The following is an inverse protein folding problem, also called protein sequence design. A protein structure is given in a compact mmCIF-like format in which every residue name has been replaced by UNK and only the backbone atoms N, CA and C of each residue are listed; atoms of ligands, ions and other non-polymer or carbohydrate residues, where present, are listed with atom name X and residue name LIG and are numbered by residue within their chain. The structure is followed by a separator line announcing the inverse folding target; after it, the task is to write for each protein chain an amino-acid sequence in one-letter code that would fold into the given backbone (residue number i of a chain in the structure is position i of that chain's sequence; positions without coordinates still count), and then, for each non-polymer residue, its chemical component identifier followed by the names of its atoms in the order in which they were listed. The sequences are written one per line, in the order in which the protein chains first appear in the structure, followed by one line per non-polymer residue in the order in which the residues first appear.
data_IF_052762865691
#
_entry.id   IF_052762865691
#
_cell.length_a   1.000
_cell.length_b   1.000
_cell.length_c   1.000
_cell.angle_alpha   90.00
_cell.angle_beta   90.00
_cell.angle_gamma   90.00
#
_symmetry.space_group_name_H-M   'P 1'
#
loop_
_entity.id
_entity.type
_entity.pdbx_description
1 polymer ?
#
# COMPACT_ATOMS: atom_id res chain seq x y z
N UNK A 1 -12.31 15.59 -2.69
CA UNK A 1 -13.38 16.17 -1.75
C UNK A 1 -13.50 15.00 -0.56
N UNK A 2 -14.05 14.07 -0.70
CA UNK A 2 -14.69 12.84 -0.12
C UNK A 2 -13.49 12.33 1.31
N UNK A 3 -12.12 12.34 0.46
CA UNK A 3 -11.33 12.05 1.19
C UNK A 3 -10.36 12.99 2.25
N UNK A 4 -10.75 14.54 2.15
CA UNK A 4 -10.54 15.25 2.95
C UNK A 4 -11.51 15.45 3.92
N UNK A 5 -12.87 15.13 3.50
CA UNK A 5 -14.07 14.50 4.63
C UNK A 5 -13.63 13.53 5.80
N UNK A 6 -13.63 12.57 5.23
CA UNK A 6 -13.08 11.20 5.72
C UNK A 6 -11.60 11.89 7.18
N UNK A 7 -10.51 12.25 6.64
CA UNK A 7 -9.90 12.62 7.66
C UNK A 7 -10.49 14.05 8.47
N UNK A 8 -10.81 14.99 8.18
CA UNK A 8 -11.44 16.01 9.02
C UNK A 8 -12.82 15.46 10.22
N UNK A 9 -13.10 14.44 10.04
CA UNK A 9 -13.99 13.67 10.91
C UNK A 9 -13.39 12.47 11.57
N UNK A 10 -11.65 12.41 11.67
CA UNK A 10 -11.03 11.15 12.21
C UNK A 10 -11.08 9.67 11.37
N UNK A 11 -11.92 9.89 10.26
CA UNK A 11 -11.24 8.38 9.90
C UNK A 11 -9.97 7.78 9.59
N UNK A 12 -9.45 6.56 9.69
CA UNK A 12 -8.46 6.00 9.33
C UNK A 12 -8.33 5.52 8.25
N UNK A 13 -7.83 6.17 7.45
CA UNK A 13 -7.30 6.39 5.59
C UNK A 13 -6.13 7.22 5.35
N UNK A 14 -5.80 6.71 3.90
CA UNK A 14 -4.75 7.22 3.75
C UNK A 14 -4.92 8.38 2.62
N UNK A 15 -3.82 9.22 2.01
CA UNK A 15 -4.01 10.07 0.57
C UNK A 15 -3.76 9.95 -0.33
N UNK A 16 -2.48 9.06 -0.64
CA UNK A 16 -1.53 8.57 -1.30
C UNK A 16 -2.19 7.70 -2.56
N UNK A 17 -3.24 6.63 -2.16
CA UNK A 17 -4.08 5.85 -3.39
C UNK A 17 -5.07 7.01 -3.43
N UNK A 18 -5.65 8.14 -3.10
CA UNK A 18 -6.23 9.29 -4.03
C UNK A 18 -5.26 9.48 -5.23
N UNK A 19 -4.42 9.98 -4.74
CA UNK A 19 -3.67 10.94 -6.14
C UNK A 19 -2.96 10.05 -7.14
N UNK A 20 -2.65 8.73 -6.92
CA UNK A 20 -3.16 7.01 -8.00
C UNK A 20 -4.16 7.41 -8.81
N UNK A 21 -5.53 7.25 -8.19
CA UNK A 21 -6.53 7.46 -8.85
C UNK A 21 -6.76 8.58 -9.62
N UNK A 22 -6.61 9.72 -9.02
CA UNK A 22 -6.66 11.38 -10.01
C UNK A 22 -5.85 11.45 -10.90
N UNK A 23 -4.68 10.71 -10.87
CA UNK A 23 -4.00 10.39 -11.52
C UNK A 23 -4.51 9.93 -12.67
N UNK A 24 -4.70 8.43 -12.49
CA UNK A 24 -5.84 7.66 -13.54
C UNK A 24 -6.57 8.22 -14.09
N UNK A 25 -7.63 8.62 -13.47
CA UNK A 25 -8.46 10.05 -13.94
C UNK A 25 -8.66 10.68 -14.79
N UNK A 26 -7.75 11.53 -14.38
CA UNK A 26 -7.09 12.32 -15.31
C UNK A 26 -6.56 12.21 -16.98
N UNK A 27 -5.68 11.32 -16.87
CA UNK A 27 -5.57 10.23 -18.20
C UNK A 27 -6.41 10.25 -18.76
N UNK A 28 -7.66 9.13 -18.09
CA UNK A 28 -8.57 8.62 -18.64
C UNK A 28 -9.51 9.86 -19.37
N UNK A 29 -9.69 10.72 -18.96
CA UNK A 29 -10.34 11.97 -19.59
C UNK A 29 -9.36 12.42 -20.81
N UNK A 30 -7.94 12.60 -20.96
CA UNK A 30 -7.73 12.90 -22.11
C UNK A 30 -7.55 12.05 -23.19
N UNK A 31 -7.94 9.97 -23.03
CA UNK A 31 -8.52 10.01 -24.01
C UNK A 31 -9.90 9.76 -24.56
N UNK A 32 -10.77 10.54 -24.09
CA UNK A 32 -11.73 10.66 -24.61
C UNK A 32 -11.54 12.05 -25.36
N UNK A 33 -11.27 12.63 -25.09
CA UNK A 33 -10.89 13.98 -25.85
C UNK A 33 -9.84 13.74 -27.34
N UNK A 34 -9.03 13.03 -27.02
CA UNK A 34 -7.89 12.76 -28.21
C UNK A 34 -8.59 11.57 -29.15
N UNK A 35 -9.57 10.92 -29.22
CA UNK A 35 -10.18 9.69 -29.01
C UNK A 35 -9.21 8.42 -29.42
N UNK A 36 -8.54 8.36 -28.48
CA UNK A 36 -7.41 7.25 -28.51
C UNK A 36 -8.03 5.49 -28.30
N UNK A 37 -7.38 5.01 -29.26
CA UNK A 37 -7.31 3.60 -29.60
C UNK A 37 -7.88 2.35 -27.87
N UNK A 38 -8.03 1.34 -27.92
CA UNK A 38 -8.51 0.65 -26.21
C UNK A 38 -6.85 0.15 -26.02
N UNK A 39 -5.34 0.40 -26.91
CA UNK A 39 -4.28 0.56 -26.35
C UNK A 39 -3.43 1.21 -25.53
N UNK A 40 -3.67 2.27 -26.27
CA UNK A 40 -3.47 3.83 -25.94
C UNK A 40 -3.87 3.90 -24.87
N UNK A 41 -5.20 4.23 -24.71
CA UNK A 41 -5.94 4.32 -23.55
C UNK A 41 -5.60 3.70 -21.82
N UNK A 42 -4.79 2.10 -22.13
CA UNK A 42 -4.15 1.42 -21.06
C UNK A 42 -2.83 2.15 -21.01
N UNK A 43 -2.30 2.09 -22.12
CA UNK A 43 -1.03 2.95 -21.70
C UNK A 43 -0.53 4.60 -20.90
N UNK A 44 -1.78 5.47 -21.38
CA UNK A 44 -2.50 6.76 -20.25
C UNK A 44 -2.39 6.35 -19.02
N UNK A 45 -3.65 5.50 -18.89
CA UNK A 45 -3.97 5.15 -17.88
C UNK A 45 -2.84 4.56 -16.87
N UNK A 46 -2.18 3.97 -17.36
CA UNK A 46 -0.32 3.51 -16.66
C UNK A 46 0.53 4.56 -16.58
N UNK A 47 0.30 5.43 -17.26
CA UNK A 47 1.47 6.64 -17.28
C UNK A 47 1.04 7.83 -16.26
N UNK A 48 -0.85 8.08 -16.10
CA UNK A 48 -1.32 8.62 -14.94
C UNK A 48 -1.10 8.05 -13.49
N UNK A 49 -1.66 6.90 -12.98
CA UNK A 49 -1.14 5.97 -12.16
C UNK A 49 0.36 6.05 -11.92
N UNK A 50 1.78 6.04 -12.58
CA UNK A 50 3.02 6.14 -12.60
C UNK A 50 2.70 7.37 -12.09
N UNK A 51 2.81 8.47 -12.63
CA UNK A 51 2.92 9.81 -12.44
C UNK A 51 2.02 10.54 -10.85
N UNK A 52 0.92 9.79 -10.55
CA UNK A 52 0.39 10.17 -9.29
C UNK A 52 1.03 9.12 -7.61
N UNK A 53 1.85 7.96 -8.26
CA UNK A 53 2.59 7.41 -7.29
C UNK A 53 3.65 8.29 -7.17
N UNK A 54 4.56 8.28 -8.42
CA UNK A 54 5.90 8.99 -8.55
C UNK A 54 5.65 10.23 -7.43
N UNK A 55 4.37 10.92 -7.89
CA UNK A 55 4.76 12.61 -7.11
C UNK A 55 4.53 12.18 -5.39
N UNK A 56 3.80 11.69 -4.76
CA UNK A 56 3.06 11.61 -4.16
C UNK A 56 4.05 11.06 -2.78
N UNK A 57 5.03 10.15 -3.15
CA UNK A 57 5.79 9.72 -2.32
C UNK A 57 7.41 10.39 -2.39
N UNK A 58 7.45 10.43 -3.34
CA UNK A 58 8.83 11.29 -4.25
C UNK A 58 9.94 9.75 -4.61
N UNK A 59 9.35 9.07 -5.06
CA UNK A 59 10.18 7.94 -5.55
C UNK A 59 9.62 7.70 -7.14
N UNK A 60 9.93 8.28 -7.60
CA UNK A 60 9.75 8.73 -9.30
C UNK A 60 10.09 6.74 -10.00
N UNK A 61 11.26 6.55 -10.07
CA UNK A 61 11.57 5.28 -10.29
C UNK A 61 10.49 4.23 -9.83
N UNK A 62 10.33 4.00 -8.76
CA UNK A 62 9.19 3.00 -8.04
C UNK A 62 7.86 3.49 -8.80
N UNK A 63 7.54 4.83 -9.01
CA UNK A 63 6.71 5.00 -9.58
C UNK A 63 5.67 4.66 -11.06
N UNK A 64 7.00 4.69 -11.54
CA UNK A 64 7.15 4.37 -12.61
C UNK A 64 6.87 2.44 -13.16
N UNK A 65 7.70 1.80 -12.17
CA UNK A 65 7.70 0.36 -11.92
C UNK A 65 5.80 0.24 -11.67
N UNK A 66 5.69 0.78 -10.43
CA UNK A 66 3.98 0.91 -9.70
C UNK A 66 2.84 1.03 -11.13
N UNK A 67 2.64 1.55 -11.93
CA UNK A 67 2.31 1.82 -12.93
C UNK A 67 2.28 0.42 -13.81
N UNK A 68 3.06 -0.11 -14.49
CA UNK A 68 3.59 -0.96 -15.01
C UNK A 68 2.86 -2.46 -14.28
N UNK A 69 3.25 -2.74 -12.82
CA UNK A 69 3.03 -3.84 -12.35
C UNK A 69 1.73 -3.76 -11.42
N UNK A 70 0.78 -2.54 -11.39
CA UNK A 70 -0.68 -2.79 -10.49
C UNK A 70 -1.50 -3.30 -11.24
N UNK A 71 -1.52 -3.50 -12.82
CA UNK A 71 -2.39 -2.75 -13.37
C UNK A 71 -2.77 -4.71 -13.77
N UNK A 72 -2.14 -5.67 -13.67
CA UNK A 72 -1.60 -7.28 -13.97
C UNK A 72 -0.75 -7.60 -13.41
N UNK A 73 -1.25 -8.49 -12.19
CA UNK A 73 -0.98 -9.69 -11.33
C UNK A 73 0.15 -10.46 -12.07
N UNK A 74 1.32 -10.45 -11.45
CA UNK A 74 2.24 -11.62 -12.41
C UNK A 74 2.75 -10.81 -13.71
N UNK A 75 2.61 -10.48 -14.32
CA UNK A 75 3.04 -9.29 -15.52
C UNK A 75 3.26 -8.16 -15.89
N UNK A 76 4.24 -7.66 -16.41
CA UNK A 76 4.74 -5.90 -16.96
C UNK A 76 4.62 -5.77 -18.46
N UNK A 77 4.23 -5.02 -18.32
CA UNK A 77 3.66 -4.18 -19.45
C UNK A 77 5.15 -3.06 -20.45
N UNK A 78 5.82 -3.79 -20.98
CA UNK A 78 6.85 -3.52 -21.46
C UNK A 78 6.93 -1.90 -22.35
N UNK A 79 5.14 -2.33 -23.19
CA UNK A 79 4.86 -1.32 -24.00
C UNK A 79 4.66 0.05 -23.37
N UNK A 80 4.23 0.32 -22.27
CA UNK A 80 3.93 1.52 -21.63
C UNK A 80 4.99 1.95 -20.64
N UNK A 81 6.41 1.25 -20.81
CA UNK A 81 7.57 1.25 -19.62
C UNK A 81 7.90 3.28 -20.12
N UNK A 82 8.39 3.65 -21.14
CA UNK A 82 8.51 4.84 -21.47
C UNK A 82 7.20 5.95 -21.13
N UNK A 83 6.16 6.02 -21.33
CA UNK A 83 5.23 6.83 -20.62
C UNK A 83 5.04 6.73 -19.63
N UNK A 84 5.28 5.46 -18.48
CA UNK A 84 5.44 5.08 -17.29
C UNK A 84 6.56 6.25 -16.49
N UNK A 85 7.68 5.55 -17.27
CA UNK A 85 8.61 6.40 -16.32
C UNK A 85 9.02 8.33 -16.50
N UNK A 86 8.81 8.39 -17.65
CA UNK A 86 8.64 9.94 -18.17
C UNK A 86 7.61 10.58 -17.39
N UNK A 87 6.39 9.99 -17.15
CA UNK A 87 5.72 10.87 -16.56
C UNK A 87 5.51 10.63 -15.22
N UNK A 88 5.96 9.31 -14.48
CA UNK A 88 6.65 9.43 -13.08
C UNK A 88 7.30 10.71 -12.83
N UNK A 89 8.92 10.39 -13.71
CA UNK A 89 9.60 11.50 -13.11
C UNK A 89 9.05 13.10 -13.38
N UNK A 90 8.25 13.70 -14.63
CA UNK A 90 7.92 14.95 -14.36
C UNK A 90 7.28 14.99 -13.58
N UNK A 91 6.23 14.15 -13.18
CA UNK A 91 5.29 14.65 -12.33
C UNK A 91 6.21 14.74 -10.81
N UNK A 92 7.30 14.03 -10.39
CA UNK A 92 7.66 14.07 -8.69
C UNK A 92 8.80 15.87 -9.57
N UNK A 93 9.13 15.44 -10.13
CA UNK A 93 10.09 17.15 -10.42
C UNK A 93 9.02 17.89 -10.46
N UNK A 94 7.96 18.71 -10.99
CA UNK A 94 7.05 19.25 -10.57
C UNK A 94 6.64 19.50 -9.34
N UNK A 95 6.25 18.22 -8.68
CA UNK A 95 5.74 18.90 -6.89
C UNK A 95 7.39 19.21 -6.28
N UNK A 96 8.46 18.73 -6.35
CA UNK A 96 9.34 19.07 -5.65
C UNK A 96 9.90 20.63 -6.42
N UNK A 97 10.01 20.56 -7.54
CA UNK A 97 10.75 21.79 -7.75
C UNK A 97 9.74 22.99 -8.15
N UNK A 98 8.54 23.07 -8.73
CA UNK A 98 7.74 24.01 -8.81
C UNK A 98 6.84 24.05 -7.63
N UNK A 99 6.71 23.04 -7.08
CA UNK A 99 5.77 23.36 -6.11
C UNK A 99 5.89 23.16 -4.38
N UNK A 100 7.56 23.00 -4.37
CA UNK A 100 8.43 22.88 -3.15
C UNK A 100 7.96 22.20 -2.55
N UNK A 101 7.43 21.19 -2.80
CA UNK A 101 6.21 19.70 -1.70
C UNK A 101 8.05 18.81 -1.41
N UNK A 102 7.91 18.90 0.11
CA UNK A 102 9.04 18.25 0.59
C UNK A 102 8.65 16.95 1.10
N UNK A 103 9.02 14.97 0.95
CA UNK A 103 8.50 14.32 0.83
C UNK A 103 9.07 13.86 2.18
N UNK A 104 8.54 12.73 3.28
CA UNK A 104 9.06 11.98 4.85
C UNK A 104 10.04 11.55 4.32
N UNK A 105 11.33 11.60 5.11
CA UNK A 105 12.77 10.93 5.34
C UNK A 105 12.19 10.11 6.25
N UNK A 106 12.44 8.40 5.96
CA UNK A 106 12.89 7.88 6.77
C UNK A 106 14.59 7.08 7.16
N UNK A 107 15.43 6.98 8.08
CA UNK A 107 16.20 6.76 8.63
C UNK A 107 16.66 5.48 9.24
N UNK A 108 17.38 4.28 8.20
CA UNK A 108 17.86 3.37 8.35
C UNK A 108 19.38 3.53 9.02
N UNK A 109 19.48 3.18 10.14
CA UNK A 109 20.89 3.35 10.93
C UNK A 109 22.02 2.00 10.73
N UNK A 110 20.98 0.86 10.70
CA UNK A 110 22.13 -0.34 10.79
C UNK A 110 22.09 -1.38 9.69
N UNK A 111 22.68 -1.82 8.94
CA UNK A 111 22.54 -2.93 8.07
C UNK A 111 23.85 -4.12 8.36
N UNK A 112 22.79 -5.25 8.92
CA UNK A 112 23.42 -6.41 9.17
C UNK A 112 23.89 -6.76 8.00
N UNK A 113 25.56 -7.74 8.11
CA UNK A 113 25.75 -8.37 6.74
C UNK A 113 25.17 -9.29 6.16
N UNK A 114 25.33 -9.59 4.88
CA UNK A 114 23.93 -10.70 4.26
C UNK A 114 24.83 -12.24 4.91
N UNK A 115 24.14 -12.42 5.73
CA UNK A 115 25.02 -14.06 6.03
C UNK A 115 23.31 -14.83 5.72
N UNK A 116 23.76 -15.89 5.70
CA UNK A 116 22.29 -16.85 5.42
C UNK A 116 21.52 -17.20 6.55
N UNK A 117 21.81 -16.72 7.46
CA UNK A 117 21.09 -16.69 9.13
C UNK A 117 20.23 -15.44 8.55
N UNK A 118 20.46 -14.17 8.62
CA UNK A 118 19.97 -12.61 7.85
C UNK A 118 19.08 -12.59 6.97
N UNK A 119 19.35 -13.93 5.77
CA UNK A 119 18.50 -13.92 5.00
C UNK A 119 17.16 -14.53 5.59
N UNK A 120 17.39 -15.63 6.32
CA UNK A 120 16.64 -16.77 6.27
C UNK A 120 15.53 -16.12 7.76
N UNK A 121 16.06 -14.83 8.84
CA UNK A 121 15.26 -14.00 9.76
C UNK A 121 14.50 -13.14 8.65
N UNK A 122 14.98 -12.70 7.42
CA UNK A 122 13.99 -11.46 6.66
C UNK A 122 13.09 -12.60 5.54
N UNK A 123 13.12 -13.68 5.11
CA UNK A 123 12.34 -14.07 4.94
C UNK A 123 11.07 -14.64 6.16
N UNK A 124 11.42 -15.16 7.27
CA UNK A 124 10.54 -15.25 8.53
C UNK A 124 9.56 -14.20 8.31
N UNK A 125 10.36 -12.59 8.56
CA UNK A 125 9.77 -11.54 8.47
C UNK A 125 8.72 -11.47 7.74
N UNK A 126 9.25 -11.53 5.97
CA UNK A 126 8.15 -11.26 4.97
C UNK A 126 7.41 -12.39 5.24
N UNK A 127 7.10 -13.94 5.61
CA UNK A 127 5.72 -14.10 5.41
C UNK A 127 5.05 -14.03 6.75
N UNK A 128 5.39 -12.93 7.84
CA UNK A 128 4.96 -12.09 8.47
C UNK A 128 3.79 -10.59 7.95
N UNK A 129 4.64 -10.44 7.50
CA UNK A 129 4.13 -9.25 6.32
C UNK A 129 3.38 -9.25 4.98
N UNK A 130 3.72 -10.55 4.93
CA UNK A 130 2.19 -11.01 3.62
C UNK A 130 0.99 -11.31 4.54
N UNK A 131 1.15 -12.54 5.32
CA UNK A 131 0.00 -12.62 6.40
C UNK A 131 -0.48 -11.12 6.62
N UNK A 132 0.14 -10.10 7.20
CA UNK A 132 -0.38 -9.15 7.71
C UNK A 132 -1.28 -8.28 6.29
N UNK A 133 -0.60 -8.00 5.94
CA UNK A 133 -1.34 -7.56 4.03
C UNK A 133 -2.71 -8.21 3.49
N UNK A 134 -2.38 -9.46 3.47
CA UNK A 134 -4.08 -10.96 3.33
C UNK A 134 -4.81 -10.41 4.78
N UNK A 135 -4.45 -9.91 6.00
CA UNK A 135 -5.41 -9.87 6.85
C UNK A 135 -6.13 -8.44 6.76
N UNK A 136 -5.49 -7.41 6.26
CA UNK A 136 -5.77 -5.77 6.05
C UNK A 136 -6.96 -5.99 4.72
N UNK A 137 -6.51 -6.45 3.92
CA UNK A 137 -7.34 -6.78 2.43
C UNK A 137 -9.14 -7.74 2.85
N UNK A 138 -8.66 -8.69 3.82
CA UNK A 138 -9.63 -9.26 4.42
C UNK A 138 -10.49 -8.82 4.75
N UNK A 139 -9.97 -8.09 5.79
CA UNK A 139 -10.66 -7.36 6.98
C UNK A 139 -11.88 -6.16 6.29
N UNK A 140 -11.16 -5.28 5.58
CA UNK A 140 -12.40 -4.56 4.91
C UNK A 140 -13.11 -4.90 3.90
N UNK A 141 -13.18 -6.36 3.29
CA UNK A 141 -13.98 -6.92 2.88
C UNK A 141 -14.95 -7.28 3.38
N UNK A 142 -14.69 -8.12 4.72
CA UNK A 142 -15.94 -8.89 5.67
C UNK A 142 -16.30 -7.23 6.16
N UNK A 143 -15.96 -6.01 6.76
CA UNK A 143 -16.69 -5.15 7.33
C UNK A 143 -17.34 -4.80 6.43
N UNK A 144 -17.28 -4.70 4.96
CA UNK A 144 -17.93 -3.69 3.58
C UNK A 144 -19.40 -5.08 3.73
N UNK A 145 -19.00 -6.07 3.36
CA UNK A 145 -19.49 -7.76 3.01
C UNK A 145 -20.73 -7.70 4.22
N UNK A 146 -20.41 -7.32 5.77
CA UNK A 146 -21.07 -7.84 6.90
C UNK A 146 -22.24 -6.54 6.74
N UNK A 147 -21.90 -5.88 6.69
CA UNK A 147 -22.10 -4.15 6.38
C UNK A 147 -23.64 -4.21 5.25
N UNK A 148 -23.21 -4.42 4.05
CA UNK A 148 -24.71 -4.88 3.17
C UNK A 148 -25.09 -5.79 3.21
N UNK A 149 -24.70 -7.16 4.22
CA UNK A 149 -25.70 -7.82 4.43
C UNK A 149 -26.89 -7.40 4.86
N UNK A 150 -26.47 -6.84 6.31
CA UNK A 150 -27.44 -6.82 7.38
C UNK A 150 -28.08 -5.10 7.17
N UNK A 151 -27.69 -4.21 6.10
CA UNK A 151 -28.42 -2.87 5.91
C UNK A 151 -28.24 -2.35 4.25
N UNK A 152 -28.99 -2.65 3.87
CA UNK A 152 -29.46 -2.26 2.36
C UNK A 152 -29.26 -0.70 2.28
N UNK A 153 -29.39 0.09 3.03
CA UNK A 153 -29.47 1.66 2.39
C UNK A 153 -27.49 1.84 2.99
N UNK A 154 -27.30 1.89 2.00
CA UNK A 154 -25.58 2.72 1.73
C UNK A 154 -25.28 3.50 2.51
N UNK A 155 -26.13 4.78 2.99
CA UNK A 155 -25.50 5.86 3.66
C UNK A 155 -25.74 5.71 5.19
N UNK A 156 -26.38 4.91 5.73
CA UNK A 156 -26.32 4.40 6.79
C UNK A 156 -25.23 3.69 7.45
N UNK A 157 -24.62 2.89 6.56
CA UNK A 157 -22.80 2.49 6.82
C UNK A 157 -22.21 3.49 7.29
N UNK A 158 -21.93 4.81 6.52
CA UNK A 158 -21.09 5.17 6.76
C UNK A 158 -21.30 5.70 8.29
N UNK A 159 -22.43 5.79 8.72
CA UNK A 159 -23.10 6.31 10.12
C UNK A 159 -22.31 5.31 11.35
N UNK A 160 -22.93 4.21 10.55
CA UNK A 160 -22.47 2.83 11.74
C UNK A 160 -21.01 2.82 11.91
N UNK A 161 -20.22 3.50 10.63
CA UNK A 161 -18.60 3.02 11.20
C UNK A 161 -18.14 4.19 11.44
N UNK A 162 -18.89 5.37 11.15
CA UNK A 162 -18.62 6.41 12.15
C UNK A 162 -18.65 6.58 13.96
N UNK A 163 -19.94 5.87 13.98
CA UNK A 163 -19.98 5.71 15.70
C UNK A 163 -18.95 4.30 16.37
N UNK A 164 -18.72 3.41 15.36
CA UNK A 164 -17.60 2.44 15.59
C UNK A 164 -16.69 2.85 15.66
N UNK A 165 -16.15 4.14 14.94
CA UNK A 165 -14.86 4.75 15.09
C UNK A 165 -14.74 5.37 16.49
N UNK A 166 -15.49 6.55 16.69
CA UNK A 166 -15.93 7.30 17.85
C UNK A 166 -15.83 6.16 19.28
N UNK A 167 -16.39 5.04 19.25
CA UNK A 167 -16.38 4.28 20.35
C UNK A 167 -15.13 3.43 20.41
N UNK A 168 -14.45 3.72 19.68
CA UNK A 168 -13.19 2.55 19.32
C UNK A 168 -12.23 3.37 20.14
N UNK A 169 -11.87 4.76 19.56
CA UNK A 169 -11.19 5.74 19.93
C UNK A 169 -11.33 6.07 21.55
N UNK A 170 -12.34 6.54 21.86
CA UNK A 170 -12.81 6.61 23.08
C UNK A 170 -12.39 5.29 24.32
N UNK A 171 -12.96 4.10 23.80
CA UNK A 171 -12.11 3.24 25.00
C UNK A 171 -10.58 3.25 24.85
N UNK A 172 -9.71 3.37 24.01
CA UNK A 172 -8.41 3.51 23.79
C UNK A 172 -8.13 4.48 24.17
N UNK A 173 -8.96 5.88 24.37
CA UNK A 173 -8.05 6.89 25.02
C UNK A 173 -7.07 7.87 24.38
N UNK A 174 -6.57 7.41 23.28
CA UNK A 174 -6.32 7.94 22.36
C UNK A 174 -6.39 8.04 20.76
N UNK A 175 -5.93 8.95 19.77
CA UNK A 175 -6.14 9.26 18.44
C UNK A 175 -5.35 8.41 17.35
N UNK A 176 -4.29 7.80 18.04
CA UNK A 176 -2.96 7.38 17.11
C UNK A 176 -3.40 6.78 15.74
N UNK A 177 -4.40 5.87 15.81
CA UNK A 177 -5.09 4.90 14.92
C UNK A 177 -5.78 6.09 13.71
N UNK A 178 -6.13 7.11 14.38
CA UNK A 178 -7.37 8.05 13.41
C UNK A 178 -5.82 8.46 12.21
N UNK A 179 -6.98 9.02 11.10
CA UNK A 179 -6.30 9.94 9.90
C UNK A 179 -4.81 8.64 9.33
N UNK A 180 -3.98 9.37 8.89
CA UNK A 180 -2.59 9.06 8.47
C UNK A 180 -1.73 7.84 9.37
N UNK A 181 -1.01 8.87 10.77
CA UNK A 181 -0.30 7.88 11.52
C UNK A 181 0.95 8.34 10.96
N UNK A 182 1.17 9.21 10.17
CA UNK A 182 2.53 9.25 9.97
C UNK A 182 3.54 9.80 10.92
N UNK A 183 3.23 10.32 12.25
CA UNK A 183 3.94 10.18 13.49
C UNK A 183 4.44 9.07 13.96
N UNK A 184 3.88 8.07 13.86
CA UNK A 184 4.17 6.57 14.54
C UNK A 184 4.73 5.65 13.45
N UNK A 185 4.42 5.69 12.34
CA UNK A 185 5.20 5.49 11.03
C UNK A 185 6.75 6.06 11.25
N UNK A 186 6.95 7.26 11.34
CA UNK A 186 8.51 7.45 11.60
C UNK A 186 9.15 7.29 12.85
N UNK A 187 7.88 7.00 14.14
CA UNK A 187 8.93 6.89 15.47
C UNK A 187 9.06 5.00 15.62
N UNK A 188 8.42 4.41 14.79
CA UNK A 188 8.70 3.17 14.44
C UNK A 188 10.24 2.64 14.13
N UNK A 189 11.04 3.36 13.37
CA UNK A 189 12.21 3.52 12.80
C UNK A 189 13.09 3.69 13.82
N UNK A 190 12.90 4.48 15.09
CA UNK A 190 13.98 5.26 16.33
C UNK A 190 13.30 4.82 17.40
N UNK A 191 11.97 4.02 17.33
CA UNK A 191 11.75 4.09 19.14
C UNK A 191 10.76 3.03 19.07
N UNK A 192 10.80 1.87 19.97
CA UNK A 192 10.01 0.71 20.27
C UNK A 192 8.41 0.90 20.09
N UNK A 193 7.28 0.47 19.41
CA UNK A 193 6.02 0.82 19.72
C UNK A 193 5.26 -0.38 20.60
N UNK A 194 4.01 -0.08 21.04
CA UNK A 194 3.76 -1.32 21.29
C UNK A 194 3.19 -2.22 20.42
N UNK A 195 3.08 -3.53 20.95
CA UNK A 195 2.72 -4.59 19.91
C UNK A 195 1.28 -4.71 19.22
N UNK A 196 0.64 -4.26 19.54
CA UNK A 196 -1.06 -4.24 19.33
C UNK A 196 -1.30 -3.17 18.20
N UNK A 197 -0.26 -2.08 18.20
CA UNK A 197 0.04 -1.04 17.02
C UNK A 197 -1.05 -1.33 15.60
N UNK A 198 0.11 -2.72 15.44
CA UNK A 198 -0.58 -3.06 14.03
C UNK A 198 -1.73 -2.83 13.71
N UNK A 199 -2.28 -3.95 14.34
CA UNK A 199 -3.54 -4.64 14.70
C UNK A 199 -4.69 -3.70 15.07
N UNK A 200 -4.31 -2.90 15.63
CA UNK A 200 -5.38 -1.46 16.01
C UNK A 200 -5.46 -0.59 14.66
N UNK A 201 -4.70 -0.46 13.65
CA UNK A 201 -5.04 0.08 12.76
C UNK A 201 -5.32 -0.72 11.82
N UNK A 202 -5.44 -1.85 11.44
CA UNK A 202 -6.24 -3.11 10.84
C UNK A 202 -7.38 -2.80 10.98
N UNK A 203 -7.77 -2.82 12.53
CA UNK A 203 -9.48 -2.35 12.94
C UNK A 203 -9.77 -1.68 12.15
N UNK A 204 -9.13 -0.36 12.97
CA UNK A 204 -9.71 1.42 12.23
C UNK A 204 -9.81 1.63 10.89
N UNK A 205 -9.34 1.28 10.16
CA UNK A 205 -8.76 1.16 8.40
C UNK A 205 -9.86 0.70 8.29
N UNK A 206 -10.14 -1.38 8.54
CA UNK A 206 -11.32 -1.94 7.83
C UNK A 206 -12.54 -1.25 8.17
N UNK A 207 -12.45 -0.87 9.26
CA UNK A 207 -14.04 -0.08 9.80
C UNK A 207 -13.77 0.90 8.73
N UNK A 208 -13.16 1.93 8.60
CA UNK A 208 -13.68 3.18 7.96
C UNK A 208 -13.62 2.92 6.72
N UNK A 209 -12.86 2.25 5.51
CA UNK A 209 -13.06 2.03 4.60
C UNK A 209 -13.86 0.97 3.78
N UNK A 210 -14.54 0.08 5.01
CA UNK A 210 -15.27 -1.58 5.10
C UNK A 210 -16.74 -0.49 4.90
N UNK A 211 -16.85 0.77 5.59
CA UNK A 211 -18.21 1.43 5.68
C UNK A 211 -18.44 2.21 4.26
N UNK A 212 -17.52 2.71 3.54
CA UNK A 212 -17.46 3.01 2.48
C UNK A 212 -16.95 4.77 2.18
N UNK A 213 -16.72 5.53 4.14
CA UNK A 213 -15.64 6.55 3.57
C UNK A 213 -14.79 6.55 2.32
N UNK A 214 -14.59 7.17 2.03
CA UNK A 214 -13.62 7.52 0.79
C UNK A 214 -11.84 7.82 1.96
N UNK A 215 -11.10 7.54 0.94
CA UNK A 215 -9.50 7.57 1.41
C UNK A 215 -8.73 6.10 0.38
N UNK A 216 -7.62 6.81 0.83
CA UNK A 216 -6.68 5.62 0.27
C UNK A 216 -6.22 4.25 1.68
N UNK A 217 -5.24 3.33 0.90
CA UNK A 217 -4.92 2.30 2.14
C UNK A 217 -3.64 2.50 1.86
N UNK A 218 -3.14 3.19 1.10
CA UNK A 218 -1.57 2.87 1.10
C UNK A 218 -0.73 3.32 2.71
N UNK A 219 -0.72 4.50 2.97
CA UNK A 219 -0.58 4.80 4.37
C UNK A 219 -0.60 4.43 5.41
N UNK A 220 -1.57 3.34 5.26
CA UNK A 220 -2.19 2.53 6.98
C UNK A 220 -1.63 1.11 6.18
N UNK A 221 -1.23 0.96 5.47
CA UNK A 221 -0.16 -0.45 5.18
C UNK A 221 0.85 -0.04 5.78
N UNK A 222 1.59 1.02 5.60
CA UNK A 222 2.75 1.72 5.47
C UNK A 222 2.80 1.88 7.29
N UNK A 223 2.10 2.18 7.94
CA UNK A 223 1.89 2.20 9.17
C UNK A 223 1.91 0.91 9.81
N UNK A 224 0.84 -0.10 9.27
CA UNK A 224 0.59 -1.78 9.79
C UNK A 224 2.28 -2.53 9.88
N UNK A 225 2.41 -1.96 8.77
CA UNK A 225 3.82 -2.62 8.28
C UNK A 225 5.67 -2.54 9.23
N UNK A 226 5.71 -0.81 9.08
CA UNK A 226 6.56 -0.10 9.82
C UNK A 226 6.17 -0.93 11.42
N UNK A 227 5.15 -0.76 12.18
CA UNK A 227 4.80 -1.22 13.21
C UNK A 227 4.79 -2.64 13.95
N UNK A 228 4.59 -3.47 12.48
CA UNK A 228 4.50 -4.72 12.29
C UNK A 228 6.51 -5.22 12.57
N UNK A 229 6.98 -4.49 12.47
CA UNK A 229 8.53 -4.32 11.76
C UNK A 229 9.08 -4.62 12.85
N UNK A 230 8.65 -3.06 13.92
CA UNK A 230 9.13 -2.50 15.02
C UNK A 230 8.80 -4.02 15.98
N UNK A 231 7.71 -4.57 15.83
CA UNK A 231 7.25 -5.57 16.76
C UNK A 231 8.29 -7.01 16.67
N UNK A 232 8.43 -7.28 15.52
CA UNK A 232 9.12 -8.42 15.12
C UNK A 232 10.97 -8.80 15.72
N UNK A 233 11.20 -7.11 15.70
CA UNK A 233 12.57 -6.65 16.52
C UNK A 233 12.57 -7.16 18.09
N UNK A 234 11.45 -7.29 18.50
CA UNK A 234 11.87 -8.31 19.76
C UNK A 234 11.97 -9.56 19.51
N UNK A 235 11.96 -10.46 18.69
CA UNK A 235 11.67 -11.70 18.57
C UNK A 235 12.87 -11.89 17.09
N UNK A 236 13.37 -11.26 16.28
CA UNK A 236 14.24 -11.58 15.04
C UNK A 236 14.90 -10.71 15.61
N UNK A 237 16.21 -11.40 15.84
CA UNK A 237 17.37 -10.96 15.75
C UNK A 237 18.09 -9.80 14.79
N UNK A 238 17.47 -8.92 14.23
CA UNK A 238 17.84 -8.00 13.03
C UNK A 238 17.60 -6.71 13.44
N UNK A 239 18.15 -5.47 13.01
CA UNK A 239 17.95 -4.30 13.40
C UNK A 239 16.77 -3.51 13.74
N UNK A 240 16.07 -2.83 14.55
CA UNK A 240 14.41 -2.72 14.29
C UNK A 240 14.47 -1.56 13.41
N UNK A 241 15.45 -0.52 12.86
CA UNK A 241 15.00 0.31 11.97
C UNK A 241 14.71 -0.27 10.83
N UNK A 242 15.32 -1.34 10.70
CA UNK A 242 15.41 -2.21 9.20
C UNK A 242 14.07 -3.10 9.44
N UNK A 243 13.91 -3.72 10.06
CA UNK A 243 12.69 -4.69 9.99
C UNK A 243 11.20 -3.46 9.87
N UNK A 244 11.28 -2.11 10.43
CA UNK A 244 10.52 -1.45 10.07
C UNK A 244 10.43 -1.04 8.77
N UNK A 245 11.57 -0.78 8.19
CA UNK A 245 11.44 -0.40 6.69
C UNK A 245 11.25 -1.39 5.87
N UNK A 246 11.38 -2.85 6.04
CA UNK A 246 11.19 -3.76 4.92
C UNK A 246 9.32 -4.28 5.93
N UNK A 247 8.87 -4.16 6.84
CA UNK A 247 7.39 -3.82 6.72
C UNK A 247 6.73 -3.37 6.03
N UNK A 248 7.74 -1.63 6.52
CA UNK A 248 6.52 -0.57 5.50
C UNK A 248 6.56 -0.66 3.92
N UNK A 249 7.61 -1.42 3.71
CA UNK A 249 7.27 -1.84 2.08
C UNK A 249 6.54 -3.57 1.65
N UNK A 250 7.23 -4.37 2.56
CA UNK A 250 6.76 -5.84 2.36
C UNK A 250 4.92 -5.93 2.62
N UNK A 251 4.47 -5.38 3.52
CA UNK A 251 2.91 -5.38 3.80
C UNK A 251 2.03 -4.54 3.07
N UNK A 252 2.68 -3.39 2.15
CA UNK A 252 2.30 -2.90 1.19
C UNK A 252 2.51 -3.98 -0.34
N UNK A 253 3.64 -4.25 -0.26
CA UNK A 253 3.91 -5.39 -1.79
C UNK A 253 2.74 -6.31 -1.63
N UNK A 254 2.83 -6.50 -0.54
CA UNK A 254 1.85 -7.99 -0.79
C UNK A 254 -0.02 -7.78 -0.24
N UNK A 255 -0.28 -6.64 -0.45
CA UNK A 255 -1.39 -5.68 -0.41
C UNK A 255 -1.58 -5.45 -1.74
N UNK A 256 -0.83 -4.58 -2.33
CA UNK A 256 -0.94 -4.01 -3.71
C UNK A 256 -0.67 -4.99 -5.14
N UNK A 257 -0.11 -6.23 -4.79
CA UNK A 257 0.65 -7.02 -5.61
C UNK A 257 1.50 -6.57 -6.40
N UNK A 258 2.49 -5.25 -5.82
CA UNK A 258 3.61 -4.68 -6.77
C UNK A 258 5.12 -5.14 -6.09
N UNK A 259 5.60 -6.81 -6.01
CA UNK A 259 7.01 -6.24 -4.98
C UNK A 259 8.19 -5.68 -5.48
N UNK A 260 8.21 -5.86 -6.99
CA UNK A 260 9.17 -4.72 -7.24
C UNK A 260 9.22 -3.76 -7.47
N UNK A 261 8.22 -2.57 -7.27
CA UNK A 261 7.92 -1.70 -7.30
C UNK A 261 8.07 -1.50 -5.65
N UNK A 262 7.45 -1.89 -4.65
CA UNK A 262 7.38 -2.01 -3.39
C UNK A 262 9.57 -2.08 -3.22
N UNK A 263 10.37 -2.78 -3.78
CA UNK A 263 11.36 -3.10 -3.15
C UNK A 263 12.17 -1.83 -4.02
N UNK A 264 11.85 -1.34 -5.11
CA UNK A 264 12.53 0.10 -5.64
C UNK A 264 12.25 1.47 -5.08
N UNK A 265 10.96 1.18 -4.55
CA UNK A 265 10.44 2.40 -3.46
C UNK A 265 11.27 1.94 -2.23
N UNK A 266 11.70 0.94 -1.63
CA UNK A 266 12.70 1.05 -0.38
C UNK A 266 13.93 1.51 -0.61
N UNK A 267 14.37 1.36 -1.93
CA UNK A 267 16.09 1.91 -2.15
C UNK A 267 15.95 3.28 -2.61
N UNK A 268 14.69 4.16 -2.87
CA UNK A 268 14.39 5.48 -3.19
C UNK A 268 14.29 6.18 -1.50
N UNK A 269 13.12 5.53 -0.57
CA UNK A 269 13.63 5.87 0.50
C UNK A 269 14.36 5.87 1.65
N UNK A 270 15.08 4.71 1.72
CA UNK A 270 15.75 4.42 2.82
C UNK A 270 17.19 4.25 1.97
N UNK A 271 17.56 4.26 0.66
CA UNK A 271 19.17 4.03 0.44
C UNK A 271 19.41 2.72 -0.13
N UNK A 272 20.46 2.47 -1.26
CA UNK A 272 20.72 1.56 -1.42
C UNK A 272 20.96 0.50 -0.67
N UNK A 273 21.74 0.14 0.47
CA UNK A 273 21.71 -0.53 1.37
C UNK A 273 20.80 -1.79 1.86
N UNK A 274 19.23 -1.44 1.76
CA UNK A 274 18.24 -1.26 2.08
C UNK A 274 18.19 -2.82 1.41
N UNK A 275 18.42 -2.58 -0.13
CA UNK A 275 17.75 -3.52 -1.51
C UNK A 275 17.69 -5.12 -1.04
N UNK A 276 18.41 -5.62 -0.39
CA UNK A 276 18.58 -6.88 -0.88
C UNK A 276 17.82 -7.30 0.70
N UNK A 277 17.45 -6.78 1.31
CA UNK A 277 16.64 -7.12 2.48
C UNK A 277 15.33 -6.63 2.29
N UNK A 278 14.59 -5.72 1.49
CA UNK A 278 13.55 -5.43 0.64
C UNK A 278 13.10 -5.98 -0.37
N UNK A 279 13.64 -6.60 -1.11
CA UNK A 279 13.54 -7.44 -2.08
C UNK A 279 13.21 -8.86 -1.37
N UNK A 280 13.75 -9.73 -0.50
CA UNK A 280 13.08 -10.38 0.31
C UNK A 280 12.08 -10.50 0.67
N UNK A 281 12.00 -8.92 1.32
CA UNK A 281 10.47 -9.01 2.59
C UNK A 281 9.11 -8.71 1.26
N UNK A 282 9.50 -7.78 0.37
CA UNK A 282 8.02 -7.91 -0.81
C UNK A 282 8.36 -8.64 -1.50
N UNK A 283 9.15 -9.47 -1.79
CA UNK A 283 8.50 -10.89 -2.65
C UNK A 283 7.99 -12.10 -1.93
N UNK A 284 8.81 -11.92 -0.59
CA UNK A 284 7.93 -13.13 0.05
C UNK A 284 6.64 -12.85 0.68
N UNK A 285 6.53 -11.94 1.02
CA UNK A 285 5.61 -11.01 1.36
C UNK A 285 4.24 -11.22 -0.06
N UNK A 286 4.87 -11.34 -0.99
CA UNK A 286 3.58 -11.22 -2.21
C UNK A 286 3.32 -12.74 -2.26
N UNK A 287 4.23 -13.25 -1.88
CA UNK A 287 3.98 -15.07 -2.45
C UNK A 287 2.88 -15.24 -1.04
N UNK A 288 2.91 -14.74 0.01
CA UNK A 288 2.49 -15.75 1.33
C UNK A 288 0.72 -14.64 1.73
N UNK A 289 1.04 -13.93 0.85
CA UNK A 289 -0.45 -12.74 0.54
C UNK A 289 -1.41 -13.64 -0.19
N UNK A 290 -1.11 -14.80 -0.75
CA UNK A 290 -1.45 -15.36 -1.98
C UNK A 290 -2.64 -14.25 -3.14
N UNK A 291 -4.04 -14.56 -3.64
CA UNK A 291 -4.82 -14.10 -4.25
C UNK A 291 -5.51 -13.23 -3.44
N UNK A 292 -4.78 -12.55 -2.72
CA UNK A 292 -5.67 -11.42 -2.28
C UNK A 292 -5.58 -9.92 -2.49
N UNK A 293 -5.74 -8.87 -2.28
CA UNK A 293 -5.65 -7.17 -2.44
C UNK A 293 -6.03 -6.79 -2.77
N UNK A 294 -5.87 -4.91 -2.30
CA UNK A 294 -6.33 -4.01 -2.03
C UNK A 294 -7.38 -3.13 -3.18
N UNK A 295 -6.85 -3.63 -4.57
CA UNK A 295 -7.30 -3.34 -5.72
C UNK A 295 -8.66 -4.55 -6.38
N UNK A 296 -9.53 -4.17 -6.19
CA UNK A 296 -10.58 -5.34 -6.54
C UNK A 296 -10.61 -5.70 -8.03
N UNK A 297 -10.17 -4.48 -9.11
CA UNK A 297 -9.79 -4.43 -10.33
C UNK A 297 -8.68 -5.12 -11.29
N UNK A 298 -8.22 -5.17 -10.21
CA UNK A 298 -6.83 -5.91 -10.48
C UNK A 298 -6.92 -7.33 -11.09
N UNK A 299 -6.46 -7.53 -12.57
CA UNK A 299 -6.64 -8.92 -13.48
C UNK A 299 -5.32 -9.52 -12.82
N UNK A 300 -5.65 -11.12 -12.60
CA UNK A 300 -4.65 -12.09 -12.20
C UNK A 300 -4.23 -12.45 -13.74
N UNK A 301 -3.07 -11.91 -14.22
CA UNK A 301 -1.91 -12.54 -15.06
C UNK A 301 -1.74 -13.38 -15.06
N UNK A 302 -1.00 -14.01 -14.01
CA UNK A 302 0.17 -15.20 -13.72
C UNK A 302 -0.16 -15.56 -11.96
N UNK A 303 -0.30 -16.81 -12.09
CA UNK A 303 -0.51 -17.12 -10.87
C UNK A 303 0.81 -16.99 -9.82
N UNK A 304 0.18 -17.00 -8.69
CA UNK A 304 1.39 -16.48 -7.71
C UNK A 304 2.46 -17.76 -7.19
N UNK A 305 1.27 -19.48 -7.49
CA UNK A 305 1.47 -20.56 -6.93
C UNK A 305 0.54 -21.37 -7.69
N UNK A 306 1.01 -22.56 -7.59
CA UNK A 306 0.33 -23.97 -8.77
C UNK A 306 -0.77 -24.07 -8.18
N UNK A 307 -1.47 -24.06 -6.25
CA UNK A 307 -2.79 -23.69 -5.82
C UNK A 307 -3.91 -23.28 -6.49
N UNK A 308 -3.29 -22.41 -7.60
CA UNK A 308 -4.00 -20.87 -8.18
C UNK A 308 -4.14 -21.08 -9.28
N UNK A 309 -3.91 -22.01 -9.86
CA UNK A 309 -3.62 -22.18 -11.10
C UNK A 309 -4.96 -22.08 -11.91
N UNK A 310 -6.58 -22.06 -11.47
CA UNK A 310 -8.05 -21.94 -11.71
C UNK A 310 -8.09 -20.16 -11.83
N UNK A 311 -7.35 -19.77 -11.33
CA UNK A 311 -7.78 -17.96 -11.34
C UNK A 311 -6.79 -17.44 -12.27
N UNK A 312 -6.35 -17.42 -13.17
CA UNK A 312 -5.86 -17.05 -14.21
C UNK A 312 -6.77 -16.00 -15.01
N UNK A 313 -6.73 -14.77 -15.21
CA UNK A 313 -7.68 -13.79 -16.09
C UNK A 313 -9.02 -13.38 -14.99
N UNK A 314 -8.91 -13.67 -14.20
CA UNK A 314 -9.93 -13.05 -13.43
C UNK A 314 -9.70 -11.75 -12.32
N UNK A 315 -10.59 -11.00 -12.33
CA UNK A 315 -10.63 -9.79 -11.18
C UNK A 315 -10.03 -10.56 -9.98
N UNK A 316 -9.19 -9.84 -9.00
CA UNK A 316 -9.01 -10.04 -7.86
C UNK A 316 -10.67 -9.79 -6.97
N UNK A 317 -11.59 -8.98 -7.30
CA UNK A 317 -12.93 -8.99 -6.94
C UNK A 317 -13.88 -10.00 -7.27
N UNK A 318 -13.94 -10.93 -8.08
CA UNK A 318 -14.33 -11.99 -8.48
C UNK A 318 -14.21 -13.14 -7.71
N UNK A 319 -12.98 -13.55 -7.37
CA UNK A 319 -12.45 -14.65 -6.01
C UNK A 319 -13.43 -14.52 -4.96
N UNK A 320 -14.14 -13.66 -4.50
CA UNK A 320 -14.17 -13.54 -3.19
C UNK A 320 -15.76 -13.26 -2.86
#
# INVERSE_FOLDING_TARGET
IGTIVTHLFGGSAGREGTAVQIGASISDQLTHIFHFNKSDRKTILIAGMAAGFGSVFGTPLAGGIFGLEVFLMGKIRYESLIPAFLSSIIADMVTQHWWGVSHSKYIITNFPELTIKNILLACVAGICFGLAGKLFSISIKLVKTTLSKYIKFQPYHAIIGGIIIILLTKALGTYKYNGLGLETIMSSFSSQQPVYDFLFKIIFTAVTLGSGFKGGEVTCLFFIGSTLGNTLSKIINLPMSLLSGMGFVGVFAAASNTPIACTVMAIELFGKEVGIYAAIACIVAYLFSGHSGIYDSQVIGEEKHFTFFKDRGKKLGELQ
#
